data_IF_911814165162
#
_entry.id   IF_911814165162
#
_cell.length_a   1.000
_cell.length_b   1.000
_cell.length_c   1.000
_cell.angle_alpha   90.00
_cell.angle_beta   90.00
_cell.angle_gamma   90.00
#
_symmetry.space_group_name_H-M   'P 1'
#
loop_
_entity.id
_entity.type
_entity.pdbx_description
1 polymer ?
#
# COMPACT_ATOMS: atom_id res chain seq x y z
N UNK A 1 6.12 -16.69 13.73
CA UNK A 1 5.90 -15.29 13.07
C UNK A 1 4.59 -14.46 13.58
N UNK A 2 4.92 -13.17 14.23
CA UNK A 2 3.81 -12.19 14.15
C UNK A 2 3.27 -12.60 13.05
N UNK A 3 1.64 -13.07 12.30
CA UNK A 3 1.63 -13.29 11.12
C UNK A 3 1.55 -12.14 10.41
N UNK A 4 2.02 -12.13 9.28
CA UNK A 4 2.60 -10.97 8.74
C UNK A 4 1.33 -9.88 8.49
N UNK A 5 -0.07 -10.69 8.76
CA UNK A 5 -1.31 -10.05 8.10
C UNK A 5 -1.90 -8.99 9.41
N UNK A 6 -1.40 -9.24 11.07
CA UNK A 6 -1.67 -8.37 11.87
C UNK A 6 -0.95 -7.16 11.42
N UNK A 7 0.10 -6.69 11.30
CA UNK A 7 0.59 -5.25 10.42
C UNK A 7 -0.27 -5.20 9.55
N UNK A 8 -0.30 -5.93 8.18
CA UNK A 8 -1.06 -5.61 6.87
C UNK A 8 -2.40 -4.76 7.50
N UNK A 9 -3.25 -5.51 8.52
CA UNK A 9 -4.52 -5.19 8.51
C UNK A 9 -4.07 -3.98 9.78
N UNK A 10 -3.99 -3.93 10.49
CA UNK A 10 -3.66 -2.37 10.89
C UNK A 10 -3.21 -1.40 9.64
N UNK A 11 -2.20 -1.74 9.25
CA UNK A 11 -2.11 -0.75 8.01
C UNK A 11 -3.35 -0.13 6.84
N UNK A 12 -3.61 -1.07 7.17
CA UNK A 12 -4.99 -1.12 5.81
C UNK A 12 -6.13 -0.21 7.01
N UNK A 13 -6.48 -0.27 8.09
CA UNK A 13 -7.30 0.29 9.01
C UNK A 13 -6.91 1.85 9.04
N UNK A 14 -5.24 1.92 9.17
CA UNK A 14 -4.93 3.43 9.75
C UNK A 14 -4.70 4.38 8.36
N UNK A 15 -4.59 3.98 6.89
CA UNK A 15 -5.08 4.37 5.87
C UNK A 15 -5.93 4.88 5.67
N UNK A 16 -6.65 3.92 6.04
CA UNK A 16 -8.92 4.18 5.44
C UNK A 16 -9.09 5.51 6.38
N UNK A 17 -8.52 5.53 7.72
CA UNK A 17 -8.71 6.95 9.04
C UNK A 17 -8.09 7.86 8.02
N UNK A 18 -7.24 7.23 7.79
CA UNK A 18 -6.51 8.94 7.23
C UNK A 18 -7.14 9.58 5.83
N UNK A 19 -7.45 8.75 4.89
CA UNK A 19 -8.19 8.56 3.81
C UNK A 19 -9.61 9.52 4.13
N UNK A 20 -10.07 9.31 5.02
CA UNK A 20 -11.41 9.65 5.74
C UNK A 20 -11.05 10.93 6.11
N UNK A 21 -10.18 11.26 6.77
CA UNK A 21 -9.93 12.72 7.17
C UNK A 21 -9.60 13.58 6.34
N UNK A 22 -8.66 13.06 4.91
CA UNK A 22 -8.62 13.75 4.01
C UNK A 22 -9.80 14.22 3.27
N UNK A 23 -10.44 13.05 2.58
CA UNK A 23 -11.81 13.16 2.13
C UNK A 23 -12.98 14.30 2.89
N UNK A 24 -12.91 14.04 4.14
CA UNK A 24 -13.99 15.50 4.90
C UNK A 24 -13.34 16.77 4.71
N UNK A 25 -12.10 17.01 4.27
CA UNK A 25 -11.58 18.85 4.11
C UNK A 25 -11.14 18.48 2.82
N UNK A 26 -10.81 17.48 1.28
CA UNK A 26 -10.30 18.18 0.29
C UNK A 26 -11.19 17.15 -0.46
N UNK A 27 -10.98 17.62 -1.96
CA UNK A 27 -11.74 16.45 -3.22
C UNK A 27 -10.31 16.48 -3.84
N UNK A 28 -10.20 14.74 -3.66
CA UNK A 28 -9.44 14.24 -4.25
C UNK A 28 -9.50 13.26 -5.11
N UNK A 29 -8.48 12.80 -5.82
CA UNK A 29 -8.90 11.27 -6.59
C UNK A 29 -7.80 10.36 -5.64
N UNK A 30 -8.35 8.38 -5.61
CA UNK A 30 -7.88 7.90 -5.19
C UNK A 30 -6.69 6.74 -6.17
N UNK A 31 -5.69 6.77 -6.54
CA UNK A 31 -5.69 5.60 -7.01
C UNK A 31 -5.04 4.43 -6.09
N UNK A 32 -4.57 2.90 -6.59
CA UNK A 32 -4.08 2.12 -6.30
C UNK A 32 -2.76 2.01 -7.13
N UNK A 33 -2.18 2.56 -7.30
CA UNK A 33 -1.02 1.55 -7.91
C UNK A 33 0.25 0.81 -7.34
N UNK A 34 0.52 -0.77 -8.27
CA UNK A 34 1.60 -1.41 -7.84
C UNK A 34 2.53 -1.07 -8.90
N UNK A 35 4.01 -1.30 -8.48
CA UNK A 35 4.94 -1.12 -9.38
C UNK A 35 6.10 -2.14 -9.00
N UNK A 36 6.17 -3.10 -10.02
CA UNK A 36 7.11 -4.68 -9.76
C UNK A 36 7.97 -5.11 -10.73
N UNK A 37 8.27 -5.99 -11.05
CA UNK A 37 9.50 -6.53 -12.19
C UNK A 37 8.24 -7.44 -12.73
N UNK A 38 8.16 -7.89 -14.07
CA UNK A 38 7.53 -9.10 -14.62
C UNK A 38 7.96 -10.72 -14.28
N UNK A 39 9.27 -10.45 -14.17
CA UNK A 39 10.18 -12.06 -13.80
C UNK A 39 10.53 -11.94 -12.35
N UNK A 40 10.81 -12.98 -11.87
CA UNK A 40 11.35 -13.30 -10.45
C UNK A 40 12.38 -13.35 -10.05
N UNK A 41 12.98 -12.49 -8.84
CA UNK A 41 14.32 -11.95 -8.68
C UNK A 41 14.87 -13.32 -8.09
N UNK A 42 16.13 -13.68 -8.81
CA UNK A 42 17.04 -14.85 -7.85
C UNK A 42 17.53 -14.18 -6.00
N UNK A 43 17.41 -15.16 -5.57
CA UNK A 43 18.34 -15.06 -3.98
C UNK A 43 19.24 -14.15 -3.76
N UNK A 44 20.54 -13.99 -4.74
CA UNK A 44 21.54 -13.66 -4.63
C UNK A 44 21.51 -11.93 -4.89
N UNK A 45 20.55 -12.03 -5.92
CA UNK A 45 20.48 -10.44 -6.59
C UNK A 45 19.16 -9.69 -5.37
N UNK A 46 18.79 -10.29 -4.61
CA UNK A 46 17.22 -9.58 -4.32
C UNK A 46 17.84 -8.43 -4.02
N UNK A 47 18.35 -8.01 -2.78
CA UNK A 47 18.72 -6.69 -1.99
C UNK A 47 19.22 -5.93 -3.01
N UNK A 48 19.67 -5.85 -4.27
CA UNK A 48 20.38 -4.87 -5.01
C UNK A 48 19.71 -4.57 -6.18
N UNK A 49 18.30 -5.37 -6.37
CA UNK A 49 17.23 -5.13 -6.90
C UNK A 49 16.01 -4.35 -6.38
N UNK A 50 16.02 -4.74 -4.76
CA UNK A 50 15.13 -3.81 -4.00
C UNK A 50 15.74 -2.27 -3.62
N UNK A 51 17.02 -2.70 -3.91
CA UNK A 51 17.99 -0.98 -3.39
C UNK A 51 17.84 -0.33 -5.68
N UNK A 52 17.61 -0.59 -6.39
CA UNK A 52 17.44 -0.05 -7.84
C UNK A 52 15.66 0.23 -7.59
N UNK A 53 14.66 -0.79 -7.20
CA UNK A 53 13.33 -0.06 -7.16
C UNK A 53 13.22 0.64 -6.27
N UNK A 54 13.85 0.95 -5.23
CA UNK A 54 13.69 2.11 -4.08
C UNK A 54 14.18 3.07 -4.65
N UNK A 55 15.18 3.07 -5.52
CA UNK A 55 15.97 4.74 -5.91
C UNK A 55 14.90 4.99 -7.23
N UNK A 56 14.69 4.03 -7.77
CA UNK A 56 13.90 4.30 -8.94
C UNK A 56 12.49 5.01 -8.67
N UNK A 57 11.91 4.43 -7.10
CA UNK A 57 10.39 5.07 -6.82
C UNK A 57 10.90 6.24 -6.35
N UNK A 58 11.72 6.58 -5.94
CA UNK A 58 12.30 7.95 -5.66
C UNK A 58 12.77 9.04 -7.06
N UNK A 59 12.99 8.34 -7.65
CA UNK A 59 13.00 9.22 -9.07
C UNK A 59 11.94 9.22 -9.81
N UNK A 60 10.61 8.13 -9.97
CA UNK A 60 9.63 8.08 -10.38
C UNK A 60 9.25 9.59 -9.83
N UNK A 61 8.67 9.59 -8.55
CA UNK A 61 7.82 10.69 -7.77
C UNK A 61 8.29 12.36 -8.12
N UNK A 62 9.39 12.15 -8.90
CA UNK A 62 10.41 13.32 -9.06
C UNK A 62 9.77 13.55 -10.52
N UNK A 63 9.55 13.08 -11.19
CA UNK A 63 9.32 13.39 -12.90
C UNK A 63 8.00 14.13 -12.69
N UNK A 64 7.71 15.02 -13.37
CA UNK A 64 7.11 16.66 -13.86
C UNK A 64 5.86 16.25 -13.63
N UNK A 65 5.53 15.21 -14.76
CA UNK A 65 4.31 14.68 -14.58
C UNK A 65 3.59 13.92 -13.52
N UNK A 66 4.03 13.24 -12.86
CA UNK A 66 3.93 12.42 -11.55
C UNK A 66 3.66 13.41 -10.17
N UNK A 67 4.86 14.72 -10.39
CA UNK A 67 4.78 15.14 -9.24
C UNK A 67 3.22 16.79 -9.37
N UNK A 68 3.23 16.90 -10.47
CA UNK A 68 1.92 17.29 -10.72
C UNK A 68 0.59 16.90 -10.57
N UNK A 69 0.47 15.77 -11.08
CA UNK A 69 -0.41 14.95 -10.74
C UNK A 69 -1.03 14.52 -9.30
N UNK A 70 0.16 14.16 -8.25
CA UNK A 70 0.10 13.38 -7.28
C UNK A 70 0.13 14.69 -6.04
N UNK A 71 -0.47 14.20 -4.63
CA UNK A 71 -0.64 15.13 -3.64
C UNK A 71 0.36 14.22 -2.60
N UNK A 72 1.04 13.30 -2.86
CA UNK A 72 1.73 12.21 -2.02
C UNK A 72 1.48 11.17 -1.86
N UNK A 73 1.25 10.11 -1.53
CA UNK A 73 1.50 8.42 -0.96
C UNK A 73 1.77 8.33 -0.13
N UNK A 74 0.95 7.11 0.38
CA UNK A 74 1.51 6.28 1.05
C UNK A 74 2.41 4.97 0.29
N UNK A 75 3.38 4.53 0.60
CA UNK A 75 3.72 3.43 0.28
C UNK A 75 3.98 2.34 0.85
N UNK A 76 3.86 0.67 0.66
CA UNK A 76 4.64 -0.80 1.04
C UNK A 76 5.35 -1.65 0.41
N UNK A 77 6.35 -1.81 0.55
CA UNK A 77 7.17 -2.92 0.12
C UNK A 77 6.52 -4.08 0.72
N UNK A 78 6.25 -5.30 -0.61
CA UNK A 78 5.99 -6.52 -0.09
C UNK A 78 6.63 -7.42 -1.09
N UNK A 79 7.27 -8.17 -0.07
CA UNK A 79 8.26 -9.14 -1.06
C UNK A 79 7.95 -10.70 -1.11
N UNK A 80 6.97 -11.25 -1.88
CA UNK A 80 6.68 -12.45 -1.62
C UNK A 80 7.74 -13.28 -2.42
N UNK A 81 8.28 -14.23 -1.43
CA UNK A 81 9.01 -15.73 -1.28
C UNK A 81 8.17 -16.64 -2.04
N UNK A 82 8.39 -17.53 -3.90
CA UNK A 82 7.80 -18.49 -4.54
C UNK A 82 8.98 -19.51 -4.31
N UNK A 83 9.09 -20.19 -4.17
CA UNK A 83 10.07 -21.52 -4.46
C UNK A 83 11.61 -21.05 -3.99
N UNK A 84 12.16 -20.72 -5.37
CA UNK A 84 13.81 -20.41 -4.90
C UNK A 84 14.05 -19.01 -5.45
N UNK A 85 12.72 -18.00 -5.85
CA UNK A 85 12.91 -16.70 -5.65
C UNK A 85 11.94 -15.76 -5.12
N UNK A 86 12.05 -14.33 -5.89
CA UNK A 86 10.98 -13.46 -4.85
C UNK A 86 10.56 -12.61 -6.15
N UNK A 87 9.31 -12.18 -5.55
CA UNK A 87 8.35 -11.22 -6.36
C UNK A 87 8.16 -9.94 -5.41
N UNK A 88 8.85 -8.98 -5.46
CA UNK A 88 8.80 -7.59 -5.10
C UNK A 88 8.20 -6.79 -5.72
N UNK A 89 7.31 -6.18 -4.77
CA UNK A 89 6.27 -5.31 -5.14
C UNK A 89 6.25 -3.86 -4.25
N UNK A 90 5.82 -3.09 -4.66
CA UNK A 90 5.69 -1.35 -4.27
C UNK A 90 4.64 -1.02 -4.77
N UNK A 91 3.33 -1.36 -3.95
CA UNK A 91 1.92 -1.04 -3.24
C UNK A 91 2.34 0.78 -2.93
N UNK A 92 1.18 1.27 -3.42
CA UNK A 92 0.97 2.91 -3.53
C UNK A 92 -0.70 2.88 -3.25
N UNK A 93 -0.77 3.79 -1.73
CA UNK A 93 -2.14 5.03 -1.87
C UNK A 93 -1.60 6.21 -2.46
N UNK A 94 -2.44 6.22 -3.75
CA UNK A 94 -2.08 7.70 -4.18
C UNK A 94 -3.13 8.76 -4.41
N UNK A 95 -2.77 9.37 -3.44
CA UNK A 95 -3.87 10.98 -3.46
C UNK A 95 -3.71 11.67 -4.32
N UNK A 96 -4.50 12.25 -5.74
CA UNK A 96 -4.37 12.86 -6.86
C UNK A 96 -4.86 14.06 -6.87
N UNK A 97 -4.43 14.73 -7.54
CA UNK A 97 -5.78 16.29 -7.46
C UNK A 97 -6.86 15.99 -8.12
N UNK A 98 -7.73 17.09 -7.41
CA UNK A 98 -9.30 16.90 -7.92
C UNK A 98 -9.76 16.59 -9.94
N UNK A 99 -8.34 17.24 -10.95
CA UNK A 99 -8.80 17.50 -12.08
C UNK A 99 -7.91 16.53 -12.52
N UNK A 100 -7.34 15.24 -11.74
CA UNK A 100 -6.62 14.48 -12.84
C UNK A 100 -7.41 13.38 -13.57
N UNK A 101 -8.86 13.12 -13.71
CA UNK A 101 -9.47 12.96 -14.83
C UNK A 101 -9.70 13.85 -15.54
N UNK A 102 -9.80 15.09 -15.78
CA UNK A 102 -10.14 15.61 -16.80
C UNK A 102 -9.06 16.24 -17.85
N UNK A 103 -8.29 15.55 -17.86
CA UNK A 103 -7.19 15.14 -19.29
C UNK A 103 -5.64 15.58 -19.04
N UNK A 104 -5.60 17.12 -18.59
CA UNK A 104 -4.26 17.70 -19.11
C UNK A 104 -2.73 16.97 -17.55
N UNK A 105 -3.70 16.39 -16.30
CA UNK A 105 -3.04 15.38 -15.38
C UNK A 105 -3.14 14.50 -15.63
N UNK A 106 -3.91 13.24 -16.10
CA UNK A 106 -4.42 12.10 -16.42
C UNK A 106 -3.24 11.30 -17.41
N UNK A 107 -2.73 10.24 -16.30
CA UNK A 107 -1.44 9.42 -16.95
C UNK A 107 -1.81 8.34 -17.20
N UNK A 108 -2.02 8.06 -18.61
CA UNK A 108 -2.25 6.45 -18.87
C UNK A 108 -1.53 5.53 -18.27
N UNK A 109 -2.10 4.22 -18.32
CA UNK A 109 -1.18 3.19 -18.36
C UNK A 109 -0.24 3.07 -18.61
N UNK A 110 -0.03 3.30 -20.19
CA UNK A 110 1.60 3.21 -20.98
C UNK A 110 2.57 4.07 -20.37
N UNK A 111 1.72 4.83 -20.11
CA UNK A 111 3.21 6.23 -19.68
C UNK A 111 3.30 5.76 -18.41
N UNK A 112 2.44 4.94 -17.17
CA UNK A 112 3.00 4.25 -16.16
C UNK A 112 3.87 3.25 -16.30
N UNK A 113 4.22 2.56 -17.06
CA UNK A 113 4.89 1.23 -17.57
C UNK A 113 6.37 2.13 -18.15
N UNK A 114 6.15 2.91 -18.93
CA UNK A 114 7.22 3.52 -19.46
C UNK A 114 7.86 4.59 -18.62
N UNK A 115 7.36 5.18 -17.93
CA UNK A 115 8.00 6.09 -16.48
C UNK A 115 8.41 5.20 -15.35
N UNK A 116 7.86 3.69 -15.13
CA UNK A 116 8.38 3.25 -14.38
C UNK A 116 10.00 2.35 -15.14
N UNK A 117 9.62 1.97 -15.89
CA UNK A 117 10.95 1.44 -16.97
C UNK A 117 11.94 2.47 -16.82
N UNK A 118 11.52 3.59 -17.33
CA UNK A 118 12.60 4.71 -17.19
C UNK A 118 13.13 5.02 -15.70
N UNK A 119 12.40 4.56 -14.74
CA UNK A 119 12.31 4.98 -13.48
C UNK A 119 13.97 4.28 -13.08
N UNK A 120 13.99 2.92 -13.44
CA UNK A 120 14.82 1.56 -13.25
C UNK A 120 16.18 1.57 -13.87
N UNK A 121 16.00 2.67 -15.22
CA UNK A 121 17.14 2.27 -16.14
C UNK A 121 17.13 1.11 -17.01
N UNK A 122 15.77 0.51 -16.62
CA UNK A 122 15.53 -0.61 -17.50
C UNK A 122 14.42 -0.96 -19.07
N UNK A 123 15.16 -1.79 -19.51
CA UNK A 123 14.62 -2.05 -20.90
C UNK A 123 13.20 -2.52 -21.18
N UNK A 124 12.68 -3.14 -20.63
CA UNK A 124 11.49 -3.77 -20.90
C UNK A 124 11.02 -4.47 -19.71
N UNK A 125 11.27 -5.11 -18.41
CA UNK A 125 11.11 -5.99 -17.73
C UNK A 125 10.28 -5.68 -16.15
N UNK A 126 9.34 -4.74 -16.46
CA UNK A 126 8.71 -3.96 -15.40
C UNK A 126 7.37 -4.37 -15.18
N UNK A 127 6.50 -4.46 -14.09
CA UNK A 127 5.31 -4.58 -13.78
C UNK A 127 4.53 -3.78 -13.40
N UNK A 128 3.15 -2.82 -14.13
CA UNK A 128 2.53 -1.82 -13.21
C UNK A 128 1.12 -2.43 -13.33
N UNK A 129 0.50 -1.95 -12.26
CA UNK A 129 -0.96 -1.82 -11.84
C UNK A 129 -1.96 -0.60 -11.78
N UNK A 130 -2.45 -0.12 -12.61
CA UNK A 130 -3.07 1.15 -11.60
C UNK A 130 -4.56 0.32 -11.62
N UNK A 131 -5.41 1.14 -10.94
CA UNK A 131 -6.47 1.02 -10.11
C UNK A 131 -7.08 2.37 -9.19
N UNK A 132 -8.32 2.75 -9.81
CA UNK A 132 -8.92 4.09 -9.44
C UNK A 132 -10.26 3.30 -8.33
N UNK A 133 -9.76 3.78 -7.31
CA UNK A 133 -10.81 3.73 -5.73
C UNK A 133 -11.72 4.49 -6.23
N UNK A 134 -13.14 3.87 -6.45
CA UNK A 134 -14.52 3.81 -6.58
C UNK A 134 -15.24 3.63 -5.49
N UNK A 135 -16.58 3.97 -5.38
CA UNK A 135 -17.91 3.89 -4.52
C UNK A 135 -18.71 3.14 -4.78
N UNK A 136 -18.58 2.17 -6.27
CA UNK A 136 -19.25 1.26 -6.67
C UNK A 136 -18.44 -0.28 -6.21
N UNK A 137 -18.97 -0.48 -4.61
CA UNK A 137 -18.40 -1.13 -4.03
C UNK A 137 -19.55 -2.02 -3.12
N UNK A 138 -19.70 -3.42 -2.52
CA UNK A 138 -20.41 -4.29 -1.90
C UNK A 138 -19.69 -3.44 -0.15
N UNK A 139 -20.38 -2.00 -0.23
CA UNK A 139 -19.80 -1.11 1.12
C UNK A 139 -20.31 -2.84 2.38
N UNK A 140 -21.56 -2.72 2.75
CA UNK A 140 -21.90 -3.65 3.31
C UNK A 140 -21.22 -4.71 3.83
N UNK A 141 -20.96 -6.00 2.55
CA UNK A 141 -19.53 -6.55 2.58
C UNK A 141 -18.00 -6.12 3.10
N UNK A 142 -17.74 -5.19 2.56
CA UNK A 142 -16.63 -4.29 3.33
C UNK A 142 -16.56 -4.30 5.06
N UNK A 143 -17.58 -3.68 5.11
CA UNK A 143 -17.93 -3.04 6.72
C UNK A 143 -17.98 -4.61 7.52
N UNK A 144 -18.85 -5.84 6.84
CA UNK A 144 -18.67 -7.01 7.54
C UNK A 144 -17.04 -7.35 7.81
N UNK A 145 -16.72 -7.68 7.06
CA UNK A 145 -14.82 -7.77 6.94
C UNK A 145 -14.31 -6.72 7.81
N UNK A 146 -14.40 -5.42 7.73
CA UNK A 146 -13.93 -4.54 9.24
C UNK A 146 -14.04 -5.16 10.37
N UNK A 147 -15.53 -5.25 10.51
CA UNK A 147 -15.46 -5.96 11.84
C UNK A 147 -14.97 -7.12 12.04
N UNK A 148 -14.91 -7.93 11.31
CA UNK A 148 -14.16 -9.81 11.39
C UNK A 148 -12.77 -9.35 11.90
N UNK A 149 -12.18 -8.51 11.01
CA UNK A 149 -10.98 -8.11 10.56
C UNK A 149 -10.41 -7.30 12.42
N UNK A 150 -11.26 -6.30 13.39
CA UNK A 150 -10.89 -6.10 14.52
C UNK A 150 -10.85 -7.25 15.46
N UNK A 151 -11.89 -8.23 15.94
CA UNK A 151 -12.19 -8.93 15.84
C UNK A 151 -11.07 -9.93 16.42
N UNK A 152 -10.73 -10.41 15.44
CA UNK A 152 -9.28 -11.14 14.96
C UNK A 152 -8.19 -10.69 15.52
N UNK A 153 -8.03 -9.14 15.28
CA UNK A 153 -6.52 -8.45 15.97
C UNK A 153 -6.60 -8.38 17.11
N UNK A 154 -7.81 -8.30 18.15
CA UNK A 154 -7.75 -8.31 19.70
C UNK A 154 -7.55 -9.88 19.83
N UNK A 155 -8.10 -10.76 19.35
CA UNK A 155 -7.98 -12.24 19.65
C UNK A 155 -6.40 -12.59 19.73
N UNK A 156 -5.71 -12.01 18.83
CA UNK A 156 -4.13 -12.44 18.62
C UNK A 156 -3.58 -11.67 19.13
N UNK A 157 -3.43 -10.02 19.68
CA UNK A 157 -2.71 -9.82 20.47
C UNK A 157 -3.21 -10.14 21.94
N UNK A 158 -4.04 -11.35 22.31
CA UNK A 158 -4.08 -11.69 23.61
C UNK A 158 -2.57 -12.71 23.39
N UNK A 159 -2.56 -13.30 22.35
CA UNK A 159 -1.48 -14.80 21.89
C UNK A 159 0.24 -14.41 21.71
N UNK A 160 1.00 -14.04 22.94
CA UNK A 160 2.14 -14.05 22.96
C UNK A 160 2.90 -14.95 21.72
N UNK A 161 3.45 -14.37 20.37
CA UNK A 161 4.02 -15.41 19.44
C UNK A 161 5.34 -14.59 19.27
N UNK A 162 6.55 -15.46 19.17
CA UNK A 162 7.60 -15.45 18.84
C UNK A 162 8.20 -15.31 17.01
N UNK A 163 8.59 -13.98 16.39
CA UNK A 163 9.47 -13.88 14.90
C UNK A 163 10.28 -14.68 14.98
N UNK A 164 10.46 -15.51 13.91
CA UNK A 164 11.86 -15.71 13.19
C UNK A 164 12.50 -14.82 12.54
N UNK A 165 13.96 -14.03 12.71
CA UNK A 165 14.26 -13.61 12.01
C UNK A 165 14.62 -13.79 11.03
N UNK A 166 14.10 -13.12 9.82
CA UNK A 166 15.09 -13.36 8.72
C UNK A 166 15.99 -13.19 8.10
N UNK A 167 17.30 -13.17 8.01
CA UNK A 167 18.42 -12.61 7.96
C UNK A 167 18.96 -12.59 6.79
N UNK A 168 18.51 -13.06 5.86
CA UNK A 168 18.99 -12.53 4.41
C UNK A 168 18.84 -11.71 3.44
N UNK A 169 17.31 -11.06 3.82
CA UNK A 169 17.16 -9.84 2.92
C UNK A 169 17.70 -8.34 4.27
N UNK A 170 18.47 -8.01 3.54
CA UNK A 170 18.50 -6.57 4.66
C UNK A 170 17.91 -5.62 4.63
N UNK A 171 18.12 -4.66 6.17
CA UNK A 171 16.96 -3.72 6.21
C UNK A 171 17.03 -2.74 5.69
N UNK A 172 15.57 -2.62 5.68
CA UNK A 172 15.06 -1.06 4.44
C UNK A 172 13.77 -0.75 4.86
N UNK A 173 13.46 0.31 4.65
CA UNK A 173 12.11 0.94 5.16
C UNK A 173 11.39 0.58 4.17
N UNK A 174 10.28 -0.37 4.63
CA UNK A 174 9.19 -1.03 4.04
C UNK A 174 8.23 -0.09 3.57
N UNK A 175 7.47 1.01 4.64
CA UNK A 175 6.43 1.87 4.72
C UNK A 175 6.85 3.49 4.72
N UNK A 176 6.00 4.22 3.89
CA UNK A 176 6.51 5.68 3.56
C UNK A 176 5.74 6.10 3.31
N UNK A 177 5.32 7.51 3.75
CA UNK A 177 4.27 8.44 3.96
C UNK A 177 5.04 9.86 2.91
N UNK A 178 4.31 10.54 2.23
CA UNK A 178 5.03 11.37 1.36
C UNK A 178 3.65 12.89 1.78
N UNK A 179 3.87 14.11 1.77
CA UNK A 179 3.14 15.29 1.36
C UNK A 179 1.73 15.62 2.39
N UNK A 180 0.73 14.89 1.73
CA UNK A 180 -0.54 15.25 2.52
C UNK A 180 -0.87 14.26 3.03
N UNK A 181 0.07 12.55 3.04
CA UNK A 181 -0.30 11.53 3.89
C UNK A 181 0.18 11.73 4.80
N UNK A 182 1.49 12.16 4.26
CA UNK A 182 2.86 12.50 5.84
C UNK A 182 2.01 13.48 6.79
N UNK A 183 1.25 14.78 6.22
CA UNK A 183 0.64 15.74 7.59
C UNK A 183 -0.29 15.17 8.04
N UNK A 184 -1.07 14.37 6.94
CA UNK A 184 -2.58 13.83 7.93
C UNK A 184 -1.93 13.03 9.04
N UNK A 185 -0.91 12.06 8.85
CA UNK A 185 -0.44 10.93 9.42
C UNK A 185 0.62 11.81 10.92
N UNK A 186 0.90 12.44 11.02
CA UNK A 186 1.74 13.36 11.97
C UNK A 186 0.84 14.20 12.85
N UNK A 187 -0.38 14.50 12.47
CA UNK A 187 -1.58 15.22 13.00
C UNK A 187 -1.96 13.87 13.87
N UNK A 188 -2.43 13.04 12.99
CA UNK A 188 -3.44 11.33 13.71
C UNK A 188 -2.07 11.32 14.34
N UNK A 189 -1.27 11.15 14.88
CA UNK A 189 -0.04 10.57 15.56
C UNK A 189 -0.25 11.31 16.73
N UNK A 190 0.66 12.60 16.74
CA UNK A 190 0.31 13.71 17.43
C UNK A 190 -0.68 13.68 18.44
N UNK A 191 -2.10 13.82 17.93
CA UNK A 191 -3.45 13.68 18.34
C UNK A 191 -3.83 12.60 19.15
N UNK A 192 -3.07 11.09 18.99
CA UNK A 192 -3.89 10.16 19.51
C UNK A 192 -4.55 9.80 19.01
N UNK A 193 -5.18 10.12 17.21
CA UNK A 193 -6.68 10.36 17.58
C UNK A 193 -7.04 8.66 16.50
N UNK A 194 -6.46 7.43 16.25
CA UNK A 194 -6.52 6.32 16.27
C UNK A 194 -6.56 5.66 16.89
N UNK A 195 -7.28 4.26 16.92
CA UNK A 195 -7.49 3.25 17.89
C UNK A 195 -8.22 2.48 16.95
N UNK A 196 -7.73 0.87 16.63
CA UNK A 196 -8.29 -0.22 16.33
C UNK A 196 -9.02 -0.99 17.16
N UNK A 197 -10.76 0.07 17.23
CA UNK A 197 -11.05 -0.17 17.91
C UNK A 197 -12.76 -0.13 16.65
N UNK A 198 -13.79 -1.27 17.43
CA UNK A 198 -15.21 -1.52 16.52
C UNK A 198 -16.09 -0.40 16.83
N UNK A 199 -16.25 0.75 18.12
CA UNK A 199 -16.73 2.10 18.40
C UNK A 199 -16.22 3.22 17.20
N UNK A 200 -14.96 3.11 16.95
CA UNK A 200 -14.31 3.88 16.30
C UNK A 200 -13.80 3.62 14.30
N UNK A 201 -14.63 2.95 14.74
CA UNK A 201 -14.80 2.22 12.83
C UNK A 201 -15.24 3.37 11.78
N UNK A 202 -14.84 3.99 11.20
CA UNK A 202 -15.64 5.16 9.84
C UNK A 202 -15.68 4.15 8.74
N UNK A 203 -17.51 3.92 8.66
CA UNK A 203 -18.09 2.89 7.89
C UNK A 203 -18.47 3.98 6.69
N UNK A 204 -18.87 5.49 6.96
CA UNK A 204 -19.26 6.03 6.04
C UNK A 204 -18.98 6.48 4.51
N UNK A 205 -17.52 6.55 4.61
CA UNK A 205 -16.55 6.62 3.79
C UNK A 205 -16.51 5.51 2.62
N UNK A 206 -16.75 5.69 2.08
CA UNK A 206 -17.45 4.40 1.15
C UNK A 206 -16.04 4.02 -0.23
N UNK A 207 -14.92 5.55 0.01
CA UNK A 207 -14.09 5.29 -0.82
C UNK A 207 -13.09 4.85 -0.23
N UNK A 208 -12.89 5.20 1.26
CA UNK A 208 -12.18 4.81 2.12
C UNK A 208 -11.94 3.48 2.28
N UNK A 209 -13.19 2.61 2.62
CA UNK A 209 -13.53 1.39 2.53
C UNK A 209 -13.44 0.34 1.76
N UNK A 210 -13.80 1.00 0.69
CA UNK A 210 -13.14 0.48 -1.15
C UNK A 210 -11.43 0.10 -0.69
N UNK A 211 -10.55 1.19 -0.39
CA UNK A 211 -9.51 1.36 -0.29
C UNK A 211 -9.06 0.20 0.90
N UNK A 212 -9.43 -0.02 1.83
CA UNK A 212 -9.66 -0.63 2.80
C UNK A 212 -9.35 -2.54 2.02
N UNK A 213 -10.05 -2.85 1.56
CA UNK A 213 -10.67 -3.81 1.13
C UNK A 213 -9.56 -4.28 -0.01
N UNK A 214 -8.66 -3.66 -0.59
CA UNK A 214 -7.36 -3.83 -1.94
C UNK A 214 -6.47 -4.13 -0.26
N UNK A 215 -6.12 -2.92 0.58
CA UNK A 215 -5.34 -2.31 1.06
C UNK A 215 -4.85 -3.79 2.22
N UNK A 216 -5.66 -4.70 2.36
CA UNK A 216 -5.80 -5.82 3.58
C UNK A 216 -5.06 -7.03 2.51
N UNK A 217 -4.42 -6.56 1.42
CA UNK A 217 -3.99 -7.91 0.84
C UNK A 217 -2.99 -7.60 1.05
N UNK A 218 -1.94 -6.01 0.87
CA UNK A 218 -0.86 -6.19 0.86
C UNK A 218 0.24 -6.44 2.19
N UNK A 219 1.14 -6.73 2.23
CA UNK A 219 2.33 -7.23 3.18
C UNK A 219 3.69 -6.58 2.83
N UNK A 220 3.66 -6.05 4.61
CA UNK A 220 4.95 -5.51 4.58
C UNK A 220 6.12 -5.84 4.87
N UNK A 221 7.03 -6.20 3.81
CA UNK A 221 8.42 -6.79 3.87
C UNK A 221 8.13 -8.42 3.68
N UNK A 222 9.07 -9.50 3.96
CA UNK A 222 8.86 -10.47 3.12
C UNK A 222 8.10 -11.76 3.55
N UNK A 223 7.33 -12.25 3.09
CA UNK A 223 6.14 -13.45 3.31
C UNK A 223 6.44 -14.75 2.41
N UNK A 224 5.74 -15.57 2.76
CA UNK A 224 6.25 -16.33 1.55
C UNK A 224 4.40 -17.48 1.31
N UNK A 225 3.31 -17.30 2.23
CA UNK A 225 2.29 -17.31 1.64
C UNK A 225 2.23 -16.48 0.82
N UNK A 226 0.42 -16.57 -0.14
CA UNK A 226 0.28 -16.00 -1.53
C UNK A 226 -0.66 -15.05 -1.01
N UNK A 227 -1.40 -15.28 -0.38
CA UNK A 227 -2.58 -14.39 0.18
C UNK A 227 -2.40 -14.07 1.46
N UNK A 228 -3.01 -12.66 2.00
CA UNK A 228 -2.82 -12.70 3.76
C UNK A 228 -3.88 -14.12 4.78
N UNK A 229 -3.50 -14.76 5.14
CA UNK A 229 -4.09 -15.83 5.96
C UNK A 229 -5.14 -15.37 6.34
N UNK A 230 -5.74 -14.00 6.71
CA UNK A 230 -6.88 -13.46 7.10
C UNK A 230 -8.37 -13.73 6.36
N UNK A 231 -7.89 -13.92 4.98
CA UNK A 231 -9.33 -14.31 4.46
C UNK A 231 -9.63 -15.95 4.40
N UNK A 232 -8.74 -16.79 4.98
CA UNK A 232 -9.05 -17.95 5.66
C UNK A 232 -9.70 -18.55 7.08
N UNK A 233 -9.77 -16.94 7.81
CA UNK A 233 -10.72 -17.10 9.32
C UNK A 233 -11.80 -16.68 9.13
#
# INVERSE_FOLDING_TARGET
>A
MLASWNRSLELAYFNQYLMTKVNKEKQVNWLLVDLGLEEKVAEDHINQVLDCMLIGFNRLFKYKCIKQASLGYFRMLDIWKSGDGYHPRIHILLPTIKSYFQGRYYIKYDNWISLWSKALSAESNVSVKVKVINDKVDNHAIISKMKKGILAFHDVSNKKTSTGKNTLIASRRLIGYSRLLKEVMDETVAGGDFALDLDQLYIEDTIANAAFENMIEWHPGVRSENRNPFFQL
#
